data_IF_078310949748
#
_entry.id   IF_078310949748
#
_cell.length_a   1.000
_cell.length_b   1.000
_cell.length_c   1.000
_cell.angle_alpha   90.00
_cell.angle_beta   90.00
_cell.angle_gamma   90.00
#
_symmetry.space_group_name_H-M   'P 1'
#
loop_
_entity.id
_entity.type
_entity.pdbx_description
1 polymer ?
#
# COMPACT_ATOMS: atom_id res chain seq x y z
N UNK A 1 -36.14 0.14 51.30
CA UNK A 1 -36.27 0.10 50.36
C UNK A 1 -35.82 2.04 49.41
N UNK A 2 -34.69 1.13 48.72
CA UNK A 2 -34.29 2.16 48.37
C UNK A 2 -33.29 1.86 46.57
N UNK A 3 -33.40 1.98 45.48
CA UNK A 3 -33.36 1.55 44.46
C UNK A 3 -31.57 1.28 44.16
N UNK A 4 -30.95 0.30 43.75
CA UNK A 4 -29.52 0.48 43.47
C UNK A 4 -29.43 0.83 42.47
N UNK A 5 -28.14 1.98 41.73
CA UNK A 5 -28.17 2.36 40.34
C UNK A 5 -26.79 1.84 40.15
N UNK A 6 -27.15 0.87 38.98
CA UNK A 6 -26.37 0.01 38.24
C UNK A 6 -25.46 0.85 37.76
N UNK A 7 -24.25 0.85 38.13
CA UNK A 7 -23.27 1.76 36.80
C UNK A 7 -22.80 1.07 35.77
N UNK A 8 -23.08 1.69 34.70
CA UNK A 8 -22.56 0.60 33.17
C UNK A 8 -21.04 1.46 32.66
N UNK A 9 -19.90 0.48 32.75
CA UNK A 9 -18.60 0.73 32.40
C UNK A 9 -18.23 1.13 31.40
N UNK A 10 -17.64 2.57 31.42
CA UNK A 10 -17.62 2.96 29.77
C UNK A 10 -16.46 1.90 29.29
N UNK A 11 -16.75 1.39 28.57
CA UNK A 11 -15.25 0.59 27.75
C UNK A 11 -14.47 1.63 27.14
N UNK A 12 -13.29 1.75 27.42
CA UNK A 12 -12.49 2.58 26.43
C UNK A 12 -12.21 1.76 25.10
N UNK A 13 -12.02 2.46 24.00
CA UNK A 13 -11.36 2.41 22.90
C UNK A 13 -9.81 2.35 23.07
N UNK A 14 -8.94 1.15 22.64
CA UNK A 14 -7.65 1.27 22.72
C UNK A 14 -7.33 2.32 21.63
N UNK A 15 -6.29 3.85 22.04
CA UNK A 15 -6.23 4.17 20.84
C UNK A 15 -4.80 3.05 20.18
N UNK A 16 -4.65 3.17 18.86
CA UNK A 16 -2.87 2.47 18.59
C UNK A 16 -2.21 3.87 18.58
N UNK A 17 -1.01 3.56 19.35
CA UNK A 17 0.08 4.66 19.13
C UNK A 17 0.77 3.88 18.10
N UNK A 18 0.86 4.73 17.17
CA UNK A 18 2.32 5.06 16.02
C UNK A 18 3.49 5.53 17.01
N UNK A 19 4.40 5.05 17.64
CA UNK A 19 5.46 5.38 17.94
C UNK A 19 6.44 6.10 16.55
N UNK A 20 6.26 7.23 16.58
CA UNK A 20 6.89 8.44 16.06
C UNK A 20 8.62 9.06 16.91
N UNK A 21 9.42 8.88 16.40
CA UNK A 21 10.80 9.37 17.41
C UNK A 21 10.23 10.54 17.28
N UNK A 22 11.15 11.10 18.51
CA UNK A 22 10.70 12.86 18.35
C UNK A 22 12.06 13.12 18.54
N UNK A 23 11.73 14.61 17.68
CA UNK A 23 11.97 15.45 17.13
C UNK A 23 12.31 16.61 18.09
N UNK A 24 13.44 16.80 18.82
CA UNK A 24 13.65 18.18 19.51
C UNK A 24 13.67 19.21 18.97
N UNK A 25 13.18 20.33 19.12
CA UNK A 25 12.94 21.85 18.45
C UNK A 25 14.63 22.01 18.70
N UNK A 26 15.48 22.50 17.81
CA UNK A 26 16.73 23.20 17.58
C UNK A 26 16.40 24.58 17.28
N UNK A 27 16.30 25.63 18.42
CA UNK A 27 16.16 27.22 18.36
C UNK A 27 17.24 28.11 17.17
N UNK A 28 17.23 27.80 16.04
CA UNK A 28 18.60 28.82 15.56
C UNK A 28 17.82 30.24 15.51
N UNK A 29 18.40 30.67 16.37
CA UNK A 29 18.62 32.57 16.30
C UNK A 29 19.00 32.74 15.01
N UNK A 30 18.37 33.47 14.23
CA UNK A 30 18.55 33.70 12.85
C UNK A 30 19.24 35.31 12.83
N UNK A 31 20.10 35.82 13.18
CA UNK A 31 20.77 37.18 12.74
C UNK A 31 20.60 37.42 11.23
N UNK A 32 19.90 38.22 11.18
CA UNK A 32 19.58 38.94 9.66
C UNK A 32 20.72 39.65 9.01
N UNK A 33 21.74 39.45 8.56
CA UNK A 33 22.78 40.14 7.82
C UNK A 33 21.91 40.78 6.28
N UNK A 34 21.42 42.01 6.44
CA UNK A 34 21.04 42.57 5.39
C UNK A 34 22.38 42.78 3.74
N UNK A 35 22.65 41.77 3.23
CA UNK A 35 23.44 41.65 2.25
C UNK A 35 23.81 41.04 1.20
N UNK A 36 23.41 39.13 1.14
CA UNK A 36 23.35 38.81 0.32
C UNK A 36 22.55 38.28 -0.47
N UNK A 37 22.93 38.42 -2.23
CA UNK A 37 21.83 37.88 -2.95
C UNK A 37 21.23 36.41 -2.68
N UNK A 38 19.78 36.54 -2.82
CA UNK A 38 19.03 35.32 -2.59
C UNK A 38 19.37 34.18 -3.54
N UNK A 39 20.37 33.45 -3.48
CA UNK A 39 20.28 32.36 -4.70
C UNK A 39 19.06 31.80 -4.17
N UNK A 40 18.13 31.61 -4.65
CA UNK A 40 16.94 30.60 -4.66
C UNK A 40 17.63 29.30 -4.66
N UNK A 41 17.20 28.34 -3.29
CA UNK A 41 17.89 27.17 -3.78
C UNK A 41 16.94 26.64 -4.12
N UNK A 42 17.35 25.82 -5.18
CA UNK A 42 16.39 25.21 -5.94
C UNK A 42 15.72 24.21 -4.99
N UNK A 43 14.22 24.32 -4.53
CA UNK A 43 14.14 23.29 -3.06
C UNK A 43 13.67 21.95 -3.86
N UNK A 44 13.97 21.50 -2.83
CA UNK A 44 14.45 19.35 -3.23
C UNK A 44 13.10 18.79 -3.73
N UNK A 45 13.22 18.63 -4.92
CA UNK A 45 11.63 17.42 -4.92
C UNK A 45 12.11 15.93 -5.27
N UNK A 46 11.06 15.44 -4.43
CA UNK A 46 10.90 13.86 -4.04
C UNK A 46 11.23 13.43 -5.58
N UNK A 47 12.72 12.34 -5.38
CA UNK A 47 12.88 11.60 -5.96
C UNK A 47 12.12 10.44 -6.04
N UNK A 48 11.19 10.22 -7.22
CA UNK A 48 10.11 9.25 -7.15
C UNK A 48 10.41 8.15 -8.73
N UNK A 49 10.93 6.88 -8.48
CA UNK A 49 10.96 5.81 -9.65
C UNK A 49 10.28 5.00 -9.47
N UNK A 50 8.91 4.09 -10.35
CA UNK A 50 8.79 2.73 -10.04
C UNK A 50 9.66 1.89 -11.53
N UNK A 51 9.97 0.58 -10.66
CA UNK A 51 10.50 -0.30 -11.81
C UNK A 51 10.00 -1.20 -11.16
N UNK A 52 10.21 -2.65 -12.72
CA UNK A 52 9.20 -3.63 -12.20
C UNK A 52 9.78 -4.50 -13.88
N UNK A 53 9.34 -5.86 -13.61
CA UNK A 53 9.66 -6.57 -14.25
C UNK A 53 8.33 -7.74 -14.02
N UNK A 54 7.91 -7.85 -15.50
CA UNK A 54 6.59 -8.31 -15.84
C UNK A 54 6.12 -9.22 -16.99
N UNK A 55 7.70 -9.28 -17.81
CA UNK A 55 7.50 -10.12 -19.22
C UNK A 55 8.73 -10.96 -19.41
N UNK A 56 8.59 -11.62 -20.39
CA UNK A 56 9.48 -13.24 -20.26
C UNK A 56 10.74 -12.43 -20.39
N UNK A 57 10.95 -11.51 -21.28
CA UNK A 57 12.82 -10.84 -21.10
C UNK A 57 13.10 -11.04 -19.62
N UNK A 58 12.27 -10.08 -19.05
CA UNK A 58 12.49 -9.31 -17.69
C UNK A 58 12.83 -10.15 -16.76
N UNK A 59 12.35 -11.08 -16.77
CA UNK A 59 12.78 -12.32 -15.84
C UNK A 59 14.18 -13.11 -16.23
N UNK A 60 14.42 -13.12 -18.04
CA UNK A 60 15.51 -13.43 -18.08
C UNK A 60 16.94 -12.76 -17.79
N UNK A 61 16.53 -11.61 -17.54
CA UNK A 61 17.14 -10.47 -17.21
C UNK A 61 17.89 -11.06 -15.82
N UNK A 62 16.77 -11.48 -15.10
CA UNK A 62 17.16 -11.77 -13.68
C UNK A 62 18.04 -13.31 -13.70
N UNK A 63 18.34 -13.54 -12.16
CA UNK A 63 19.00 -14.67 -11.92
C UNK A 63 18.00 -15.92 -11.84
N UNK A 64 17.73 -17.17 -12.21
CA UNK A 64 17.00 -17.70 -11.87
C UNK A 64 17.29 -19.09 -11.11
N UNK A 65 16.63 -19.47 -10.21
CA UNK A 65 16.90 -20.84 -9.14
C UNK A 65 15.53 -21.51 -9.12
N UNK A 66 15.91 -23.08 -10.00
CA UNK A 66 14.88 -23.63 -9.85
C UNK A 66 13.00 -23.16 -10.07
N UNK A 67 13.12 -22.25 -11.03
CA UNK A 67 12.09 -21.55 -12.30
C UNK A 67 12.31 -20.85 -13.32
N UNK A 68 11.07 -20.98 -13.96
CA UNK A 68 11.76 -20.79 -15.53
C UNK A 68 10.32 -19.89 -15.71
N UNK A 69 10.36 -18.92 -16.86
CA UNK A 69 9.80 -18.44 -17.25
C UNK A 69 8.03 -18.90 -18.59
N UNK A 70 7.05 -18.80 -18.25
CA UNK A 70 6.39 -19.50 -19.69
C UNK A 70 4.67 -18.38 -19.93
N UNK A 71 5.07 -18.04 -20.79
CA UNK A 71 3.37 -17.09 -20.97
C UNK A 71 3.55 -16.01 -20.16
N UNK A 72 4.57 -15.53 -20.47
CA UNK A 72 4.89 -14.13 -19.57
C UNK A 72 5.28 -14.10 -17.77
N UNK A 73 4.95 -15.46 -17.31
CA UNK A 73 5.05 -15.47 -15.95
C UNK A 73 5.80 -16.64 -15.26
N UNK A 74 6.57 -16.03 -14.15
CA UNK A 74 7.59 -17.05 -13.83
C UNK A 74 6.61 -18.20 -12.63
N UNK A 75 7.86 -19.25 -12.97
CA UNK A 75 6.68 -20.54 -12.39
C UNK A 75 8.20 -21.66 -11.81
N UNK A 76 7.59 -22.31 -10.85
CA UNK A 76 8.28 -24.01 -10.86
C UNK A 76 8.74 -24.71 -11.69
N UNK A 77 10.01 -25.04 -12.07
CA UNK A 77 10.19 -26.49 -13.38
C UNK A 77 11.41 -27.57 -12.08
N UNK A 78 12.12 -26.99 -11.95
CA UNK A 78 13.29 -27.65 -11.11
C UNK A 78 13.22 -27.27 -9.94
N UNK A 79 12.63 -27.09 -8.90
CA UNK A 79 12.87 -26.71 -7.90
C UNK A 79 13.08 -27.41 -6.84
N UNK A 80 14.16 -26.94 -5.95
CA UNK A 80 15.00 -27.70 -4.47
C UNK A 80 14.51 -27.62 -3.21
N UNK A 81 14.46 -28.42 -2.06
CA UNK A 81 13.70 -28.58 -1.03
C UNK A 81 14.48 -27.41 0.00
N UNK A 82 13.57 -26.74 0.53
CA UNK A 82 13.26 -25.30 0.44
C UNK A 82 12.67 -25.21 1.79
N UNK A 83 13.10 -24.09 3.23
CA UNK A 83 11.79 -24.42 4.42
C UNK A 83 11.14 -23.11 4.34
N UNK A 84 10.10 -23.25 4.77
CA UNK A 84 9.57 -21.85 5.43
C UNK A 84 8.49 -22.18 6.77
N UNK A 85 8.80 -21.19 7.52
CA UNK A 85 8.36 -21.61 8.86
C UNK A 85 9.14 -23.30 9.59
N UNK A 86 9.94 -24.01 9.30
CA UNK A 86 10.54 -25.39 9.97
C UNK A 86 9.78 -25.95 8.58
N UNK A 87 9.07 -26.09 8.69
CA UNK A 87 8.21 -26.85 7.05
C UNK A 87 9.03 -27.32 5.97
N UNK A 88 9.29 -28.34 5.24
CA UNK A 88 9.91 -28.38 3.92
C UNK A 88 9.07 -28.10 3.08
N UNK A 89 9.33 -27.07 1.90
CA UNK A 89 8.55 -27.38 0.65
C UNK A 89 9.24 -27.66 -0.50
N UNK A 90 9.03 -27.18 -1.72
CA UNK A 90 9.69 -27.54 -3.08
C UNK A 90 9.47 -25.49 -3.35
N UNK A 91 10.77 -25.26 -3.45
CA UNK A 91 10.96 -23.99 -3.53
C UNK A 91 12.14 -23.38 -4.98
N UNK A 92 11.66 -22.20 -5.65
CA UNK A 92 12.64 -22.20 -6.37
C UNK A 92 12.51 -20.41 -6.62
N UNK A 93 13.35 -19.22 -6.91
CA UNK A 93 13.55 -18.09 -6.63
C UNK A 93 14.07 -17.30 -7.97
N UNK A 94 13.73 -16.07 -8.01
CA UNK A 94 13.98 -15.13 -9.01
C UNK A 94 14.42 -14.03 -8.49
N UNK A 95 15.36 -13.54 -8.90
CA UNK A 95 16.17 -12.34 -8.29
C UNK A 95 16.37 -11.71 -9.42
N UNK A 96 16.19 -9.99 -9.17
CA UNK A 96 16.20 -9.32 -10.51
C UNK A 96 17.90 -8.42 -10.58
N UNK A 97 18.02 -8.25 -11.43
CA UNK A 97 19.07 -7.11 -12.09
C UNK A 97 19.09 -5.68 -11.07
N UNK A 98 20.24 -5.43 -10.18
CA UNK A 98 19.96 -3.98 -10.07
C UNK A 98 19.34 -2.75 -10.80
N UNK A 99 18.24 -2.50 -10.11
CA UNK A 99 17.53 -1.26 -10.50
C UNK A 99 18.46 -0.02 -9.92
N UNK A 100 18.33 0.62 -11.07
CA UNK A 100 19.29 2.57 -10.43
C UNK A 100 18.08 3.57 -10.31
N UNK A 101 17.46 3.94 -9.39
CA UNK A 101 16.71 5.00 -9.73
C UNK A 101 16.69 6.80 -10.04
N UNK A 102 18.60 6.51 -9.92
CA UNK A 102 18.42 7.88 -10.12
C UNK A 102 18.94 8.98 -9.22
N UNK A 103 18.46 8.48 -8.26
CA UNK A 103 19.16 9.17 -6.61
C UNK A 103 19.45 8.80 -5.89
N UNK A 104 19.31 9.46 -4.43
CA UNK A 104 20.01 8.44 -3.33
C UNK A 104 18.28 7.88 -2.73
N UNK A 105 17.74 7.24 -2.95
CA UNK A 105 16.60 6.68 -2.39
C UNK A 105 16.67 5.93 -1.04
N UNK A 106 15.67 7.02 0.05
CA UNK A 106 15.18 6.42 1.65
C UNK A 106 14.10 5.79 1.32
N UNK A 107 13.52 4.98 0.92
CA UNK A 107 12.82 4.05 0.83
C UNK A 107 11.96 3.15 -0.50
N UNK A 108 11.41 2.02 0.19
CA UNK A 108 11.31 0.88 -0.78
C UNK A 108 9.78 0.06 -0.99
N UNK A 109 9.14 0.67 -1.40
CA UNK A 109 7.82 -0.27 -1.40
C UNK A 109 7.79 -1.05 -2.35
N UNK A 110 7.97 -2.57 -2.03
CA UNK A 110 7.61 -3.49 -3.31
C UNK A 110 6.44 -4.09 -3.22
N UNK A 111 5.98 -4.34 -4.39
CA UNK A 111 4.13 -4.78 -5.14
C UNK A 111 5.22 -6.09 -6.15
N UNK A 112 3.33 -6.61 -5.88
CA UNK A 112 3.94 -8.01 -6.74
C UNK A 112 2.31 -8.86 -7.22
N UNK A 113 2.31 -9.15 -8.30
CA UNK A 113 1.31 -9.84 -8.82
C UNK A 113 1.58 -11.22 -9.10
N UNK A 114 0.76 -12.36 -8.30
CA UNK A 114 1.01 -13.36 -7.84
C UNK A 114 -0.11 -14.51 -7.59
N UNK A 115 -0.34 -15.64 -8.56
CA UNK A 115 -1.51 -16.79 -7.78
C UNK A 115 -0.76 -17.35 -6.76
N UNK A 116 -1.43 -17.84 -5.82
CA UNK A 116 -0.35 -19.03 -4.87
C UNK A 116 -2.30 -19.90 -5.08
N UNK A 117 -2.06 -20.86 -5.40
CA UNK A 117 -3.01 -21.48 -4.66
C UNK A 117 -3.19 -23.20 -3.59
N UNK A 118 -3.63 -23.56 -3.03
CA UNK A 118 -3.57 -24.69 -1.76
C UNK A 118 -2.81 -24.29 -0.88
N UNK A 119 -1.59 -25.17 -0.30
CA UNK A 119 -0.26 -24.89 0.46
C UNK A 119 0.77 -24.37 -0.93
N UNK A 120 0.60 -22.99 -1.32
CA UNK A 120 1.54 -22.37 -1.90
C UNK A 120 1.90 -20.74 -0.94
N UNK A 121 3.11 -20.89 -1.56
CA UNK A 121 3.31 -19.19 -0.59
C UNK A 121 4.34 -18.23 -1.77
N UNK A 122 4.40 -16.61 -1.65
CA UNK A 122 5.23 -16.20 -2.15
C UNK A 122 5.94 -15.55 -1.51
N UNK A 123 7.17 -15.54 -1.10
CA UNK A 123 7.92 -14.89 -0.16
C UNK A 123 8.86 -13.63 -0.55
N UNK A 124 8.63 -12.79 -0.76
CA UNK A 124 9.38 -11.16 -1.20
C UNK A 124 10.23 -10.79 -0.66
N UNK A 125 11.48 -10.42 -0.77
CA UNK A 125 11.95 -9.81 0.03
C UNK A 125 12.85 -8.80 -0.95
N UNK A 126 13.32 -7.89 -0.45
CA UNK A 126 14.84 -7.11 -1.20
C UNK A 126 15.73 -6.49 -0.56
N UNK A 127 17.00 -5.85 -0.83
CA UNK A 127 18.14 -5.48 -0.57
C UNK A 127 19.00 -4.48 -1.37
N UNK A 128 19.27 -3.40 -1.01
CA UNK A 128 19.83 -2.00 -1.52
C UNK A 128 22.02 -2.16 -1.55
N UNK A 129 22.22 -1.36 -1.83
CA UNK A 129 23.09 -1.09 -2.27
C UNK A 129 23.51 0.81 -2.12
N UNK A 130 24.71 1.13 -1.77
CA UNK A 130 24.99 2.27 -1.00
C UNK A 130 26.10 3.16 -2.59
N UNK A 131 26.12 4.20 -2.61
CA UNK A 131 27.18 4.89 -3.35
C UNK A 131 28.41 4.48 -3.17
N UNK A 132 29.19 3.98 -2.03
CA UNK A 132 30.26 3.65 -1.61
C UNK A 132 30.28 1.79 -1.86
N UNK A 133 28.84 1.41 -2.69
CA UNK A 133 29.02 0.03 -2.83
C UNK A 133 28.86 -0.98 -1.70
N UNK A 134 28.56 -0.67 -0.41
CA UNK A 134 28.47 -1.22 0.45
C UNK A 134 26.69 -1.93 0.27
N UNK A 135 26.64 -3.29 0.59
CA UNK A 135 25.73 -3.84 0.24
C UNK A 135 24.55 -4.69 1.33
N UNK A 136 23.38 -4.06 1.52
CA UNK A 136 22.78 -4.55 2.41
C UNK A 136 22.56 -6.35 2.72
N UNK A 137 21.73 -6.66 3.33
CA UNK A 137 21.76 -8.17 4.12
C UNK A 137 20.29 -8.21 3.19
N UNK A 138 19.88 -9.70 3.16
CA UNK A 138 18.67 -9.46 2.04
C UNK A 138 17.21 -9.41 3.39
N UNK A 139 16.82 -8.38 3.42
CA UNK A 139 15.22 -8.46 4.06
C UNK A 139 14.38 -8.72 3.64
N UNK A 140 13.47 -9.77 4.25
CA UNK A 140 12.58 -10.08 3.89
C UNK A 140 11.10 -9.11 4.38
N UNK A 141 10.49 -9.02 3.11
CA UNK A 141 9.46 -7.99 3.32
C UNK A 141 8.08 -9.41 3.16
N UNK A 142 7.69 -9.66 2.55
CA UNK A 142 6.52 -10.33 2.72
C UNK A 142 6.41 -11.87 2.52
N UNK A 143 5.55 -12.66 3.27
CA UNK A 143 5.06 -14.41 2.97
C UNK A 143 3.29 -13.64 2.06
N UNK A 144 3.81 -13.99 1.12
CA UNK A 144 2.32 -13.81 0.55
C UNK A 144 1.16 -15.04 0.29
N UNK A 145 0.15 -15.18 0.70
CA UNK A 145 -0.79 -16.53 0.24
C UNK A 145 -2.08 -15.70 -0.06
N UNK A 146 -2.67 -15.87 -1.03
CA UNK A 146 -4.39 -15.66 -1.44
C UNK A 146 -5.43 -16.41 -0.09
N UNK A 147 -4.70 -17.62 0.06
CA UNK A 147 -5.71 -18.21 0.96
C UNK A 147 -5.23 -19.92 1.35
N UNK A 148 -3.54 -19.69 1.92
CA UNK A 148 -3.05 -20.90 2.41
C UNK A 148 -3.01 -21.32 4.05
N UNK A 149 -4.09 -22.34 3.97
CA UNK A 149 -4.47 -22.66 5.40
C UNK A 149 -3.12 -23.24 6.17
N UNK A 150 -1.99 -23.42 5.74
CA UNK A 150 -0.68 -23.96 7.08
C UNK A 150 0.44 -22.67 6.84
N UNK A 151 0.10 -21.55 6.25
CA UNK A 151 1.11 -20.52 6.54
C UNK A 151 0.09 -19.29 5.90
N UNK A 152 -0.05 -18.35 6.83
CA UNK A 152 -1.16 -17.11 7.15
C UNK A 152 0.04 -16.03 6.24
N UNK A 153 -0.79 -15.03 5.22
CA UNK A 153 -0.31 -14.04 5.12
C UNK A 153 0.71 -13.08 5.68
N UNK A 154 1.59 -12.58 5.80
CA UNK A 154 1.84 -11.48 6.73
C UNK A 154 2.97 -10.89 5.76
N UNK A 155 3.38 -9.70 6.61
CA UNK A 155 4.54 -8.71 6.74
C UNK A 155 5.43 -9.29 7.59
N UNK A 156 7.14 -9.11 7.68
CA UNK A 156 7.67 -9.77 8.64
C UNK A 156 8.34 -8.68 9.16
N UNK A 157 8.94 -8.59 10.48
CA UNK A 157 9.54 -7.54 11.61
C UNK A 157 10.16 -6.93 11.09
N UNK A 158 10.17 -6.17 11.28
CA UNK A 158 11.78 -5.14 11.44
C UNK A 158 12.89 -5.83 11.47
N UNK A 159 13.50 -6.22 10.74
CA UNK A 159 15.20 -6.82 10.20
C UNK A 159 15.64 -5.50 10.30
N UNK A 160 16.61 -5.29 11.73
CA UNK A 160 17.74 -4.47 11.59
C UNK A 160 18.53 -4.74 10.81
N UNK A 161 19.51 -4.34 10.09
CA UNK A 161 20.10 -4.47 9.28
C UNK A 161 21.44 -3.27 9.20
N UNK A 162 22.56 -3.49 8.64
CA UNK A 162 23.28 -2.06 8.26
C UNK A 162 23.05 -1.57 7.34
N UNK A 163 21.89 -1.47 6.43
CA UNK A 163 21.44 -0.33 5.63
C UNK A 163 19.73 0.18 5.36
N UNK A 164 19.08 -0.68 6.76
CA UNK A 164 17.57 -0.49 6.66
C UNK A 164 17.22 -0.89 7.57
N UNK A 165 15.74 -0.83 7.73
CA UNK A 165 14.76 -1.57 8.75
C UNK A 165 13.75 -1.62 7.79
N UNK A 166 12.90 -2.53 8.01
CA UNK A 166 11.32 -3.17 7.41
C UNK A 166 10.20 -2.15 8.47
N UNK A 167 9.39 -1.51 7.57
CA UNK A 167 8.08 -0.83 8.61
C UNK A 167 7.21 -1.65 7.45
N UNK A 168 6.73 -2.34 8.28
CA UNK A 168 5.32 -3.19 7.52
C UNK A 168 6.09 -3.46 6.28
N UNK A 169 5.03 -2.69 5.22
CA UNK A 169 5.81 -2.97 3.72
C UNK A 169 6.53 -2.14 3.00
N UNK A 170 7.21 -0.63 3.71
CA UNK A 170 8.35 0.11 3.49
C UNK A 170 9.36 -0.62 4.19
N UNK A 171 10.67 -0.91 2.87
CA UNK A 171 11.65 -0.90 3.65
C UNK A 171 12.25 1.14 3.44
N UNK A 172 13.06 1.09 4.89
CA UNK A 172 13.47 2.23 5.07
C UNK A 172 15.08 2.14 5.02
N UNK A 173 15.59 3.14 4.48
CA UNK A 173 17.47 2.99 4.57
C UNK A 173 17.72 3.87 5.70
N UNK A 174 18.96 3.16 6.02
CA UNK A 174 19.62 3.95 7.66
C UNK A 174 20.38 4.96 6.83
N UNK A 175 20.78 5.05 5.09
CA UNK A 175 21.45 6.16 4.32
C UNK A 175 20.94 6.37 3.21
N UNK A 176 20.94 6.78 2.30
CA UNK A 176 20.39 6.79 1.12
C UNK A 176 21.60 6.08 0.41
N UNK A 177 20.41 4.66 -0.62
CA UNK A 177 20.91 3.94 -1.49
C UNK A 177 20.71 4.50 -3.35
N UNK A 178 21.54 3.88 -4.10
CA UNK A 178 21.93 4.18 -5.59
C UNK A 178 21.32 3.16 -5.88
N UNK A 179 21.19 1.70 -5.52
CA UNK A 179 21.01 0.87 -6.37
C UNK A 179 19.80 -0.05 -5.35
N UNK A 180 19.06 -0.73 -5.90
CA UNK A 180 18.27 -2.05 -4.77
C UNK A 180 17.52 -3.27 -6.14
N UNK A 181 17.49 -4.07 -5.51
CA UNK A 181 17.02 -5.69 -6.26
C UNK A 181 15.73 -6.38 -5.00
N UNK A 182 15.14 -7.27 -6.00
CA UNK A 182 13.87 -7.87 -5.36
C UNK A 182 14.23 -9.64 -6.02
N UNK A 183 14.18 -10.19 -4.80
CA UNK A 183 14.03 -11.30 -4.88
C UNK A 183 12.19 -12.29 -4.04
N UNK A 184 12.41 -12.96 -5.96
CA UNK A 184 10.58 -13.89 -5.02
C UNK A 184 11.24 -15.18 -5.02
N UNK A 185 10.65 -15.45 -4.18
CA UNK A 185 10.64 -17.36 -3.93
C UNK A 185 9.53 -17.75 -3.65
N UNK A 186 9.39 -18.57 -4.81
CA UNK A 186 8.17 -19.36 -4.83
C UNK A 186 8.41 -20.56 -4.03
N UNK A 187 7.09 -20.76 -3.18
CA UNK A 187 7.70 -21.75 -2.14
C UNK A 187 5.96 -22.67 -2.73
N UNK A 188 5.93 -24.21 -2.82
CA UNK A 188 4.75 -25.45 -2.54
C UNK A 188 4.77 -26.71 -1.89
N UNK A 189 3.86 -26.98 -2.05
CA UNK A 189 3.53 -28.03 -1.07
C UNK A 189 4.35 -29.76 -1.73
N UNK A 190 5.46 -30.27 -1.75
CA UNK A 190 6.09 -31.52 -2.49
C UNK A 190 5.13 -32.25 -2.84
N UNK A 191 4.09 -32.53 -1.82
CA UNK A 191 2.65 -33.21 -2.05
C UNK A 191 1.58 -33.26 -2.94
N UNK A 192 0.97 -32.11 -2.81
CA UNK A 192 0.70 -31.70 -3.43
C UNK A 192 0.36 -30.61 -4.80
N UNK A 193 1.74 -29.85 -4.65
CA UNK A 193 2.21 -29.22 -5.70
C UNK A 193 1.16 -28.78 -6.46
N UNK A 194 0.53 -27.68 -5.86
CA UNK A 194 0.31 -26.74 -5.88
C UNK A 194 0.52 -25.40 -6.99
N UNK A 195 -0.30 -24.88 -7.60
CA UNK A 195 0.23 -23.76 -8.60
C UNK A 195 0.33 -22.49 -7.98
N UNK A 196 1.90 -22.52 -8.18
CA UNK A 196 2.48 -21.21 -7.75
C UNK A 196 3.11 -20.49 -8.57
N UNK A 197 2.59 -18.66 -9.21
CA UNK A 197 2.81 -18.42 -10.32
C UNK A 197 3.51 -16.75 -9.60
N UNK A 198 3.92 -16.35 -10.64
CA UNK A 198 4.50 -14.67 -10.17
C UNK A 198 4.18 -14.27 -11.57
N UNK A 199 3.59 -13.04 -11.69
CA UNK A 199 3.03 -12.55 -13.22
C UNK A 199 3.78 -11.07 -12.97
N UNK A 200 3.96 -10.18 -12.05
CA UNK A 200 5.11 -9.05 -12.22
C UNK A 200 5.72 -9.19 -10.83
N UNK A 201 6.87 -8.57 -10.61
CA UNK A 201 7.35 -7.99 -9.04
C UNK A 201 7.78 -6.78 -9.68
N UNK A 202 8.08 -5.39 -8.49
CA UNK A 202 8.71 -4.32 -9.06
C UNK A 202 8.56 -3.62 -7.58
N UNK A 203 9.15 -2.70 -7.26
CA UNK A 203 8.88 -1.77 -6.26
C UNK A 203 9.14 -0.23 -6.55
N UNK A 204 8.30 0.45 -6.00
CA UNK A 204 8.42 2.24 -5.77
C UNK A 204 9.93 2.45 -5.32
N UNK A 205 10.86 3.31 -5.70
CA UNK A 205 11.83 3.79 -4.71
C UNK A 205 11.53 5.42 -4.43
N UNK A 206 11.72 5.68 -3.28
CA UNK A 206 11.62 7.10 -3.20
C UNK A 206 12.48 7.86 -2.00
N UNK A 207 12.86 8.79 -2.38
CA UNK A 207 13.63 10.28 -1.28
C UNK A 207 12.21 11.38 -1.45
N UNK A 208 11.91 11.40 0.01
CA UNK A 208 10.80 12.08 -0.71
C UNK A 208 11.38 13.47 0.43
N UNK A 209 11.02 14.32 -0.51
CA UNK A 209 11.37 15.97 0.17
C UNK A 209 9.85 16.34 0.98
N UNK A 210 10.11 16.92 1.95
CA UNK A 210 8.57 17.67 2.76
C UNK A 210 7.84 18.43 1.96
N UNK A 211 7.00 18.52 1.81
CA UNK A 211 6.17 19.57 0.45
C UNK A 211 6.45 21.06 1.28
N UNK A 212 6.26 20.97 2.77
CA UNK A 212 6.61 22.73 3.04
C UNK A 212 5.73 23.43 2.34
N UNK A 213 6.41 24.45 1.94
CA UNK A 213 5.78 25.42 1.31
C UNK A 213 5.76 25.68 0.22
N UNK A 214 5.97 24.41 -0.83
CA UNK A 214 5.49 24.20 -2.31
C UNK A 214 4.19 24.09 -2.24
N UNK A 215 3.82 25.72 -3.43
CA UNK A 215 2.63 25.84 -3.85
C UNK A 215 1.43 24.49 -3.98
N UNK A 216 0.43 24.11 -4.01
CA UNK A 216 -0.91 23.01 -4.57
C UNK A 216 -0.73 23.51 -5.54
N UNK A 217 -0.73 22.10 -6.49
CA UNK A 217 -0.99 21.84 -7.72
C UNK A 217 -2.06 22.48 -8.48
N UNK A 218 -2.17 22.97 -9.95
CA UNK A 218 -3.01 23.66 -10.48
C UNK A 218 -4.00 22.78 -10.84
N UNK A 219 -5.15 22.85 -10.83
CA UNK A 219 -6.11 21.92 -11.44
C UNK A 219 -6.02 21.70 -13.16
N UNK A 220 -6.12 20.74 -13.42
CA UNK A 220 -5.42 19.78 -14.88
C UNK A 220 -6.57 19.40 -16.42
N UNK A 221 -5.82 18.33 -16.44
CA UNK A 221 -7.16 17.85 -17.86
C UNK A 221 -8.51 16.82 -17.25
N UNK A 222 -8.46 16.64 -15.96
CA UNK A 222 -9.25 16.09 -15.23
C UNK A 222 -10.27 16.68 -14.75
N UNK A 223 -10.23 17.97 -14.48
CA UNK A 223 -11.17 19.38 -14.14
C UNK A 223 -12.46 18.98 -14.67
N UNK A 224 -13.52 18.98 -13.80
CA UNK A 224 -14.80 18.43 -14.33
C UNK A 224 -15.25 16.99 -14.44
N UNK A 225 -14.17 16.10 -14.44
CA UNK A 225 -14.31 14.33 -14.65
C UNK A 225 -14.59 13.87 -13.33
N UNK A 226 -15.21 12.97 -12.87
CA UNK A 226 -15.65 12.08 -12.23
C UNK A 226 -16.12 10.73 -12.55
N UNK A 227 -15.43 9.64 -12.07
CA UNK A 227 -16.11 8.34 -12.46
C UNK A 227 -17.21 7.88 -11.25
N UNK A 228 -17.78 6.84 -12.34
CA UNK A 228 -18.62 6.22 -11.69
C UNK A 228 -18.04 5.26 -10.53
N UNK A 229 -17.31 5.30 -9.55
CA UNK A 229 -17.03 4.27 -8.67
C UNK A 229 -18.35 3.86 -7.84
N UNK A 230 -18.33 2.85 -7.28
CA UNK A 230 -19.59 2.35 -6.29
C UNK A 230 -18.66 2.51 -4.69
N UNK A 231 -19.84 3.20 -4.08
CA UNK A 231 -19.45 3.67 -2.68
C UNK A 231 -19.74 2.79 -1.58
N UNK A 232 -19.16 2.13 -0.99
CA UNK A 232 -19.12 1.18 0.21
C UNK A 232 -18.60 2.21 1.50
N UNK A 233 -19.23 2.36 2.18
CA UNK A 233 -19.00 2.41 3.79
C UNK A 233 -18.41 1.30 4.50
N UNK A 234 -16.94 1.55 5.35
CA UNK A 234 -16.44 0.86 6.40
C UNK A 234 -17.30 0.34 7.65
N UNK A 235 -18.00 1.93 7.77
CA UNK A 235 -18.63 2.22 9.01
C UNK A 235 -19.72 0.75 8.79
N UNK A 236 -20.80 0.47 8.56
CA UNK A 236 -21.46 -0.23 7.90
C UNK A 236 -21.47 -1.67 8.93
N UNK A 237 -20.04 -1.97 8.38
CA UNK A 237 -19.52 -3.65 8.78
C UNK A 237 -18.30 -3.32 10.28
N UNK A 238 -19.27 -2.40 11.18
CA UNK A 238 -18.63 -2.24 12.62
C UNK A 238 -18.85 -3.73 13.20
N UNK A 239 -17.83 -4.10 14.29
CA UNK A 239 -18.08 -5.47 13.95
C UNK A 239 -18.29 -6.45 13.80
N UNK A 240 -18.03 -6.21 12.45
CA UNK A 240 -18.28 -7.62 11.65
C UNK A 240 -16.96 -8.24 11.75
N UNK A 241 -16.47 -9.66 12.12
CA UNK A 241 -15.04 -10.59 12.15
C UNK A 241 -14.01 -9.45 12.72
N UNK A 242 -14.22 -9.36 13.98
CA UNK A 242 -13.30 -8.55 14.61
C UNK A 242 -11.88 -9.23 14.82
N UNK A 243 -11.83 -10.77 14.39
CA UNK A 243 -10.32 -11.05 14.00
C UNK A 243 -9.56 -10.59 12.62
N UNK A 244 -10.16 -9.56 12.19
CA UNK A 244 -9.50 -9.09 10.98
C UNK A 244 -9.15 -7.41 11.05
N UNK A 245 -8.63 -7.06 12.23
CA UNK A 245 -8.13 -5.61 13.06
C UNK A 245 -9.35 -5.23 13.66
N UNK A 246 -10.40 -5.85 14.17
CA UNK A 246 -11.02 -4.80 15.13
C UNK A 246 -12.52 -4.81 14.64
N UNK A 247 -12.57 -4.92 13.02
CA UNK A 247 -13.89 -5.20 12.30
C UNK A 247 -14.00 -3.59 11.42
N UNK A 248 -15.46 -3.39 10.68
CA UNK A 248 -15.26 -2.45 10.06
C UNK A 248 -14.57 -1.25 9.90
N UNK A 249 -14.16 -0.50 11.13
CA UNK A 249 -13.89 0.71 11.50
C UNK A 249 -12.77 0.38 11.21
N UNK A 250 -11.78 0.03 11.01
CA UNK A 250 -10.31 -0.53 10.76
C UNK A 250 -10.35 -0.83 9.44
N UNK A 251 -11.48 -0.95 8.52
CA UNK A 251 -11.08 -1.38 7.12
C UNK A 251 -11.16 -0.66 5.79
N UNK A 252 -10.70 0.74 6.19
CA UNK A 252 -10.62 1.74 5.11
C UNK A 252 -9.90 1.08 3.83
N UNK A 253 -8.26 0.14 4.12
CA UNK A 253 -7.92 0.25 2.75
C UNK A 253 -8.35 -0.77 1.86
N UNK A 254 -9.34 -2.29 2.70
CA UNK A 254 -9.80 -2.91 1.89
C UNK A 254 -11.44 -2.74 1.18
N UNK A 255 -11.47 -1.62 2.01
CA UNK A 255 -13.04 -1.11 1.63
C UNK A 255 -12.47 0.01 0.08
N UNK A 256 -11.46 0.72 0.11
CA UNK A 256 -11.37 1.66 -1.14
C UNK A 256 -10.64 0.27 -1.89
N UNK A 257 -10.31 -0.92 -1.77
CA UNK A 257 -10.07 -1.74 -2.70
C UNK A 257 -11.10 -2.42 -3.45
N UNK A 258 -12.35 -2.79 -2.50
CA UNK A 258 -13.38 -3.32 -3.38
C UNK A 258 -14.26 -2.16 -4.03
N UNK A 259 -14.24 -0.75 -3.61
CA UNK A 259 -14.92 0.03 -4.28
C UNK A 259 -13.65 0.36 -5.73
N UNK A 260 -12.27 -0.08 -5.99
CA UNK A 260 -12.33 0.08 -7.00
C UNK A 260 -12.37 -1.67 -8.14
N UNK A 261 -11.86 -2.25 -7.41
CA UNK A 261 -12.64 -3.41 -7.56
C UNK A 261 -14.01 -3.80 -8.38
N UNK A 262 -15.03 -3.09 -7.49
CA UNK A 262 -16.57 -2.74 -8.22
C UNK A 262 -16.66 -1.60 -9.15
N UNK A 263 -15.76 -1.04 -9.29
CA UNK A 263 -15.62 0.06 -10.34
C UNK A 263 -15.23 -0.84 -11.97
N UNK A 264 -14.52 -1.86 -11.88
CA UNK A 264 -14.39 -2.72 -13.11
C UNK A 264 -15.16 -4.17 -12.77
N UNK A 265 -16.29 -4.40 -11.80
CA UNK A 265 -17.20 -5.18 -11.78
C UNK A 265 -16.49 -6.50 -11.72
N UNK A 266 -15.34 -6.33 -10.79
CA UNK A 266 -14.17 -7.92 -10.54
C UNK A 266 -14.68 -8.37 -9.82
N UNK A 267 -15.77 -7.93 -8.85
CA UNK A 267 -16.47 -8.76 -7.83
C UNK A 267 -17.65 -9.04 -7.24
N UNK A 268 -18.23 -10.03 -8.70
CA UNK A 268 -19.83 -10.22 -8.32
C UNK A 268 -20.53 -10.86 -7.74
N UNK A 269 -18.90 -11.54 -6.46
CA UNK A 269 -19.80 -12.50 -5.37
C UNK A 269 -20.25 -14.01 -6.33
N UNK A 270 -20.51 -14.93 -5.64
CA UNK A 270 -21.14 -14.92 -4.60
C UNK A 270 -19.74 -14.69 -3.10
N UNK A 271 -19.62 -14.42 -2.07
CA UNK A 271 -18.75 -14.64 -0.92
C UNK A 271 -19.01 -16.10 -0.13
N UNK A 272 -18.55 -17.37 -0.51
CA UNK A 272 -19.43 -18.38 0.75
C UNK A 272 -18.50 -18.22 1.96
N UNK A 273 -17.36 -17.79 2.48
CA UNK A 273 -16.81 -16.92 3.66
C UNK A 273 -17.43 -16.22 4.71
N UNK A 274 -18.44 -15.31 3.82
CA UNK A 274 -18.98 -14.03 4.53
C UNK A 274 -20.23 -14.58 4.98
N UNK A 275 -20.75 -13.91 6.00
CA UNK A 275 -21.82 -14.45 6.91
C UNK A 275 -22.99 -13.98 5.82
N UNK A 276 -23.85 -14.72 5.83
CA UNK A 276 -25.39 -14.25 5.16
C UNK A 276 -25.96 -12.84 5.38
N UNK A 277 -26.17 -12.12 4.69
CA UNK A 277 -27.15 -10.71 4.98
C UNK A 277 -26.20 -9.75 5.32
N UNK A 278 -24.79 -9.83 5.53
CA UNK A 278 -23.56 -8.84 5.56
C UNK A 278 -24.03 -7.67 4.29
N UNK A 279 -24.58 -6.04 4.86
CA UNK A 279 -24.30 -5.20 3.54
C UNK A 279 -22.91 -5.73 2.82
N UNK A 280 -22.77 -5.47 1.50
CA UNK A 280 -21.54 -5.10 0.45
C UNK A 280 -20.30 -6.49 1.33
N UNK A 281 -21.18 -7.58 1.04
CA UNK A 281 -19.77 -9.09 1.53
C UNK A 281 -18.69 -8.73 0.47
N UNK A 282 -18.62 -7.95 -0.25
CA UNK A 282 -17.18 -7.89 -1.10
C UNK A 282 -16.08 -7.27 -0.05
N UNK A 283 -16.98 -6.35 0.99
CA UNK A 283 -16.16 -5.37 1.70
C UNK A 283 -15.07 -6.40 2.38
N UNK A 284 -15.99 -7.54 3.66
CA UNK A 284 -15.56 -8.07 4.48
C UNK A 284 -14.50 -9.77 3.75
N UNK A 285 -14.83 -9.78 2.76
CA UNK A 285 -13.90 -10.69 1.69
C UNK A 285 -13.30 -10.19 1.60
N UNK A 286 -12.71 -9.04 0.82
CA UNK A 286 -11.53 -8.20 0.76
C UNK A 286 -10.62 -7.98 2.16
N UNK A 287 -11.37 -7.45 3.41
CA UNK A 287 -10.42 -7.51 4.55
C UNK A 287 -10.25 -8.96 4.90
N UNK A 288 -11.00 -9.99 4.92
CA UNK A 288 -10.20 -11.03 5.17
C UNK A 288 -8.54 -11.65 4.55
N UNK A 289 -8.89 -11.16 3.05
CA UNK A 289 -7.91 -11.42 2.08
C UNK A 289 -6.82 -10.33 1.73
N UNK A 290 -6.99 -9.26 2.55
CA UNK A 290 -5.54 -8.58 2.97
C UNK A 290 -5.07 -8.41 4.44
N UNK A 291 -5.83 -9.06 5.19
CA UNK A 291 -5.14 -8.84 6.40
C UNK A 291 -3.70 -9.32 6.74
N UNK A 292 -3.10 -8.87 7.32
CA UNK A 292 -1.61 -9.21 7.51
C UNK A 292 -1.92 -9.25 8.55
N UNK A 293 -1.32 -10.36 9.11
CA UNK A 293 -1.63 -11.63 10.15
C UNK A 293 -0.25 -11.28 11.16
N UNK A 294 0.83 -10.45 10.56
CA UNK A 294 2.18 -9.86 11.43
C UNK A 294 1.62 -8.43 12.07
N UNK A 295 1.37 -7.66 11.29
CA UNK A 295 1.28 -5.87 11.46
C UNK A 295 -0.37 -6.34 12.18
N UNK A 296 -1.27 -7.03 11.70
CA UNK A 296 -2.57 -7.25 12.92
C UNK A 296 -3.35 -6.25 12.24
N UNK A 297 -3.42 -5.63 10.48
CA UNK A 297 -4.32 -5.06 9.72
C UNK A 297 -4.91 -4.92 9.00
N UNK A 298 -5.21 -4.48 8.25
CA UNK A 298 -5.86 -4.35 6.50
C UNK A 298 -5.29 -3.18 5.84
N UNK A 299 -4.46 -2.37 6.85
CA UNK A 299 -4.11 -1.46 5.73
C UNK A 299 -2.58 -1.52 5.42
N UNK A 300 -2.00 -2.64 5.10
CA UNK A 300 -1.21 -2.95 4.48
C UNK A 300 -1.43 -2.92 2.79
N UNK A 301 -0.12 -1.95 2.22
CA UNK A 301 -0.35 -1.38 0.74
C UNK A 301 -0.17 -2.12 -0.58
N UNK A 302 0.55 -3.16 -0.04
CA UNK A 302 1.10 -3.81 -0.96
C UNK A 302 0.33 -5.20 -0.64
N UNK A 303 -0.92 -5.49 -0.16
CA UNK A 303 -1.38 -6.87 0.38
C UNK A 303 -2.82 -6.59 -0.01
N UNK A 304 -3.39 -5.66 -0.59
CA UNK A 304 -4.02 -4.97 -0.83
C UNK A 304 -3.95 -4.92 -2.48
N UNK A 305 -2.85 -4.26 -3.07
CA UNK A 305 -2.81 -4.28 -4.63
C UNK A 305 -2.19 -5.97 -5.01
N UNK A 306 -1.56 -6.73 -4.11
CA UNK A 306 -1.49 -8.22 -4.62
C UNK A 306 -2.88 -8.88 -4.40
N UNK A 307 -3.63 -8.45 -3.82
CA UNK A 307 -5.25 -9.07 -3.81
C UNK A 307 -5.51 -8.70 -5.06
N UNK A 308 -5.89 -7.63 -5.39
CA UNK A 308 -6.68 -6.91 -6.45
C UNK A 308 -5.52 -7.46 -7.97
N UNK A 309 -4.13 -7.86 -7.97
CA UNK A 309 -3.95 -8.30 -9.03
C UNK A 309 -4.37 -10.03 -9.10
N UNK A 310 -4.77 -10.30 -8.51
CA UNK A 310 -5.82 -11.92 -8.34
C UNK A 310 -6.95 -11.86 -9.29
N UNK A 311 -7.71 -11.02 -9.30
CA UNK A 311 -9.01 -10.40 -10.14
C UNK A 311 -8.78 -9.50 -11.27
N UNK A 312 -7.82 -8.64 -11.42
CA UNK A 312 -7.66 -7.85 -12.72
C UNK A 312 -6.73 -8.54 -13.78
N UNK A 313 -7.02 -7.95 -15.02
CA UNK A 313 -6.06 -8.25 -16.19
C UNK A 313 -4.96 -7.10 -16.25
N UNK A 314 -5.19 -6.09 -15.84
CA UNK A 314 -4.09 -5.35 -15.62
C UNK A 314 -2.99 -5.39 -14.48
N UNK A 315 -2.94 -3.98 -14.67
CA UNK A 315 -1.57 -4.17 -13.46
C UNK A 315 -2.18 -3.48 -11.96
N UNK A 316 -1.55 -3.85 -11.24
CA UNK A 316 -1.94 -3.66 -9.75
C UNK A 316 -0.75 -3.61 -8.63
N UNK A 317 -0.43 -2.23 -8.18
CA UNK A 317 0.81 -1.49 -7.77
C UNK A 317 0.95 -0.50 -6.58
N UNK A 318 1.63 -0.63 -5.67
CA UNK A 318 2.11 0.75 -5.10
C UNK A 318 2.71 1.32 -6.03
N UNK A 319 2.52 2.76 -5.61
CA UNK A 319 3.63 3.94 -6.23
C UNK A 319 3.44 5.27 -5.49
N UNK A 320 4.02 6.38 -5.53
CA UNK A 320 3.98 7.38 -5.20
C UNK A 320 3.70 8.35 -6.44
N UNK A 321 3.07 9.40 -6.10
CA UNK A 321 2.47 10.46 -7.11
C UNK A 321 2.73 11.94 -6.49
N UNK A 322 3.25 12.56 -6.88
CA UNK A 322 4.16 13.95 -6.92
C UNK A 322 3.35 15.03 -6.09
N UNK A 323 2.41 15.09 -6.47
CA UNK A 323 1.23 15.78 -6.57
C UNK A 323 -0.39 15.38 -7.30
N UNK A 324 -1.68 16.17 -6.99
CA UNK A 324 -3.13 15.94 -7.55
C UNK A 324 -2.67 15.89 -9.30
N UNK A 325 -1.76 17.00 -9.72
CA UNK A 325 -1.67 17.25 -11.28
C UNK A 325 -1.43 15.65 -11.76
N UNK A 326 -0.70 14.60 -11.10
CA UNK A 326 0.05 13.71 -11.25
C UNK A 326 -1.22 12.78 -11.07
N UNK A 327 -2.05 12.71 -10.55
CA UNK A 327 -3.32 11.84 -10.48
C UNK A 327 -4.00 12.05 -11.38
N UNK A 328 -4.63 13.38 -11.86
CA UNK A 328 -5.65 13.50 -12.73
C UNK A 328 -5.15 12.75 -14.01
N UNK A 329 -4.30 12.04 -14.39
CA UNK A 329 -3.93 11.74 -15.55
C UNK A 329 -4.23 10.38 -16.03
N UNK A 330 -4.32 9.82 -14.37
CA UNK A 330 -5.31 8.34 -14.36
C UNK A 330 -6.43 8.40 -14.29
N UNK A 331 -6.94 9.42 -13.67
CA UNK A 331 -8.80 10.10 -13.93
C UNK A 331 -9.10 9.96 -15.00
N UNK A 332 -8.32 10.68 -15.81
CA UNK A 332 -8.89 11.12 -17.58
C UNK A 332 -8.79 9.29 -18.35
N UNK A 333 -7.31 8.59 -17.50
CA UNK A 333 -7.62 7.31 -18.08
C UNK A 333 -8.16 6.30 -17.56
N UNK A 334 -9.65 6.88 -17.23
CA UNK A 334 -10.72 5.79 -16.05
C UNK A 334 -9.97 5.20 -15.21
N UNK A 335 -9.18 5.63 -14.16
CA UNK A 335 -8.17 5.16 -13.36
C UNK A 335 -8.75 5.16 -12.15
N UNK A 336 -9.56 4.87 -11.01
CA UNK A 336 -9.43 5.61 -9.37
C UNK A 336 -7.98 5.29 -9.38
N UNK A 337 -8.08 6.43 -8.39
CA UNK A 337 -6.53 5.56 -7.18
C UNK A 337 -7.20 5.76 -5.62
N UNK A 338 -6.76 4.73 -5.22
CA UNK A 338 -6.54 4.76 -3.51
C UNK A 338 -5.49 5.62 -3.14
N UNK A 339 -5.26 6.09 -2.32
CA UNK A 339 -4.44 7.17 -1.85
C UNK A 339 -4.76 7.56 -0.19
N UNK A 340 -3.24 7.18 0.50
CA UNK A 340 -2.43 7.15 1.75
C UNK A 340 -2.75 8.48 2.54
N UNK A 341 -3.53 9.14 3.41
CA UNK A 341 -3.59 10.40 4.38
C UNK A 341 -3.13 10.16 5.79
N UNK A 342 -2.98 11.03 6.08
CA UNK A 342 -3.39 11.25 7.47
C UNK A 342 -3.52 12.87 8.12
N UNK A 343 -4.32 12.82 8.64
CA UNK A 343 -4.52 15.02 9.40
C UNK A 343 -4.82 14.47 10.91
N UNK A 344 -4.91 15.53 11.53
CA UNK A 344 -5.35 15.86 12.49
C UNK A 344 -6.70 16.73 12.60
N UNK A 345 -7.32 17.13 14.03
CA UNK A 345 -8.50 18.17 13.55
C UNK A 345 -8.02 19.22 12.62
N UNK A 346 -9.41 19.53 12.01
CA UNK A 346 -9.85 20.64 11.42
C UNK A 346 -8.54 20.90 9.91
N UNK A 347 -7.55 19.73 9.78
CA UNK A 347 -6.61 20.11 8.59
C UNK A 347 -7.35 19.55 7.38
N UNK A 348 -8.56 18.82 7.17
CA UNK A 348 -9.27 18.33 6.07
C UNK A 348 -10.76 18.60 6.61
N UNK A 349 -11.29 19.79 5.98
CA UNK A 349 -13.19 20.16 6.49
C UNK A 349 -13.61 19.17 5.73
N UNK A 350 -15.24 18.87 5.94
CA UNK A 350 -15.67 17.91 5.47
C UNK A 350 -15.57 16.37 5.76
N UNK A 351 -14.61 16.01 6.43
CA UNK A 351 -14.06 14.55 6.50
C UNK A 351 -15.81 14.07 7.54
N UNK A 352 -15.33 12.62 7.22
CA UNK A 352 -16.48 11.74 8.33
C UNK A 352 -15.98 11.68 9.87
N UNK A 353 -14.70 12.10 9.87
CA UNK A 353 -13.66 11.50 11.05
C UNK A 353 -13.02 12.74 10.86
N UNK A 354 -12.93 13.47 12.70
CA UNK A 354 -11.99 14.63 13.07
C UNK A 354 -10.76 14.28 12.49
N UNK A 355 -10.13 13.19 12.63
CA UNK A 355 -8.61 13.19 13.03
C UNK A 355 -7.93 11.62 12.44
N UNK A 356 -7.18 11.12 11.88
CA UNK A 356 -6.59 10.09 11.24
C UNK A 356 -4.51 10.17 11.55
N UNK A 357 -4.14 9.12 12.01
CA UNK A 357 -2.79 8.82 11.89
C UNK A 357 -2.44 7.90 10.25
N UNK A 358 -3.73 7.68 10.11
CA UNK A 358 -3.41 6.46 8.50
C UNK A 358 -4.64 6.39 8.05
N UNK A 359 -5.28 6.89 6.85
CA UNK A 359 -6.34 6.70 6.39
C UNK A 359 -6.63 6.62 4.79
N UNK A 360 -7.12 5.54 4.51
CA UNK A 360 -7.32 5.24 3.19
C UNK A 360 -8.71 5.71 2.65
N UNK A 361 -8.99 6.45 1.28
CA UNK A 361 -9.99 6.75 0.15
C UNK A 361 -9.49 6.74 -0.71
N UNK A 362 -10.67 6.64 -2.34
CA UNK A 362 -10.39 6.38 -3.57
C UNK A 362 -11.09 8.23 -4.04
N UNK A 363 -9.68 8.41 -4.63
CA UNK A 363 -10.15 9.78 -5.36
C UNK A 363 -10.70 9.09 -6.64
N UNK A 364 -11.94 9.20 -6.76
CA UNK A 364 -12.75 9.20 -8.42
C UNK A 364 -12.90 10.33 -9.29
N UNK A 365 -12.50 11.51 -8.85
CA UNK A 365 -12.62 12.67 -9.82
C UNK A 365 -12.00 13.67 -9.33
N UNK A 366 -12.39 15.52 -9.96
CA UNK A 366 -12.24 16.50 -9.68
C UNK A 366 -13.55 17.20 -10.35
N UNK A 367 -13.98 18.40 -9.42
CA UNK A 367 -14.60 19.07 -9.85
C UNK A 367 -14.28 20.03 -10.92
N UNK A 368 -14.83 20.52 -11.52
CA UNK A 368 -14.58 21.50 -12.61
C UNK A 368 -13.16 23.28 -11.77
N UNK A 369 -13.65 23.35 -10.81
CA UNK A 369 -12.87 24.22 -9.92
C UNK A 369 -11.23 23.54 -9.69
N UNK A 370 -11.51 22.00 -9.39
CA UNK A 370 -10.48 21.27 -9.17
C UNK A 370 -10.32 20.76 -8.03
N UNK A 371 -11.40 20.77 -7.22
CA UNK A 371 -11.61 20.10 -6.04
C UNK A 371 -11.44 18.98 -6.31
N UNK A 372 -11.27 17.82 -5.28
CA UNK A 372 -11.20 16.66 -4.62
C UNK A 372 -11.91 15.87 -5.26
N UNK A 373 -13.19 14.89 -6.06
CA UNK A 373 -13.90 14.15 -5.90
C UNK A 373 -13.56 12.76 -5.11
N UNK A 374 -13.84 12.59 -4.09
CA UNK A 374 -13.69 11.23 -3.41
C UNK A 374 -14.39 10.21 -2.93
N UNK A 375 -14.46 8.66 -2.39
CA UNK A 375 -14.98 7.93 -1.99
C UNK A 375 -14.24 7.65 -0.74
N UNK A 376 -14.85 8.28 0.27
CA UNK A 376 -14.01 8.47 1.61
C UNK A 376 -15.36 7.31 2.17
N UNK A 377 -14.51 5.96 2.76
CA UNK A 377 -15.02 4.92 3.08
C UNK A 377 -15.28 4.85 4.58
N UNK A 378 -15.05 6.21 5.88
CA UNK A 378 -15.47 6.23 6.49
C UNK A 378 -16.53 7.40 7.01
N UNK A 379 -17.59 7.10 6.09
CA UNK A 379 -19.07 7.79 6.49
C UNK A 379 -19.68 6.65 6.69
N UNK A 380 -20.59 6.87 7.91
CA UNK A 380 -21.55 6.28 8.55
C UNK A 380 -22.20 5.69 7.70
N UNK A 381 -22.70 6.01 6.02
CA UNK A 381 -23.39 5.00 4.99
C UNK A 381 -23.03 4.97 3.90
N UNK A 382 -23.66 4.29 3.00
CA UNK A 382 -22.89 4.03 1.87
C UNK A 382 -23.55 5.37 1.13
N UNK A 383 -24.23 6.42 1.61
CA UNK A 383 -24.89 7.39 0.36
C UNK A 383 -23.78 8.26 1.29
N UNK A 384 -23.20 8.10 2.50
CA UNK A 384 -22.10 9.32 2.76
C UNK A 384 -20.68 9.03 2.36
N UNK A 385 -20.40 8.10 1.89
CA UNK A 385 -19.13 8.28 1.13
C UNK A 385 -18.48 9.03 0.40
N UNK A 386 -19.60 9.39 -0.72
CA UNK A 386 -19.36 10.09 -1.73
C UNK A 386 -18.76 12.06 -0.95
N UNK A 387 -17.44 12.11 -1.22
CA UNK A 387 -17.33 13.43 -0.37
C UNK A 387 -16.21 14.51 -1.63
N UNK A 388 -16.37 15.51 -1.16
CA UNK A 388 -15.53 16.82 -2.05
C UNK A 388 -14.76 17.18 -0.90
N UNK A 389 -13.70 17.34 -0.99
CA UNK A 389 -12.53 17.76 -0.29
C UNK A 389 -11.94 19.16 -1.50
N UNK A 390 -11.35 20.04 -0.15
CA UNK A 390 -10.44 21.11 -0.88
C UNK A 390 -9.33 20.66 -1.46
N UNK A 391 -9.07 21.06 -2.71
CA UNK A 391 -7.35 20.20 -3.06
C UNK A 391 -6.26 20.82 -2.54
N UNK A 392 -6.38 22.02 -2.02
CA UNK A 392 -4.84 21.95 -1.13
C UNK A 392 -4.79 21.43 0.32
N UNK A 393 -5.98 21.46 0.83
CA UNK A 393 -6.28 20.09 2.10
C UNK A 393 -5.41 18.97 1.84
N UNK A 394 -6.46 18.59 0.92
CA UNK A 394 -6.66 17.20 0.15
C UNK A 394 -4.84 16.83 -0.16
N UNK A 395 -4.35 17.55 -0.88
CA UNK A 395 -2.73 17.21 -1.18
C UNK A 395 -1.89 17.53 -0.62
N UNK A 396 -2.06 18.38 0.54
CA UNK A 396 -1.37 18.34 1.99
C UNK A 396 -1.22 17.37 2.51
N UNK A 397 -1.84 16.76 3.14
CA UNK A 397 -2.30 15.52 4.39
C UNK A 397 -2.11 14.48 3.64
N UNK A 398 -1.74 14.27 2.16
CA UNK A 398 -1.13 13.51 1.17
C UNK A 398 -0.17 13.46 0.88
N UNK A 399 0.44 14.38 0.86
CA UNK A 399 2.18 14.32 0.21
C UNK A 399 2.84 14.53 1.52
N UNK A 400 2.65 15.44 2.69
CA UNK A 400 3.17 15.29 3.81
C UNK A 400 3.18 13.82 4.50
N UNK A 401 1.44 13.26 4.38
CA UNK A 401 1.58 12.13 5.41
C UNK A 401 2.41 10.82 4.84
N UNK A 402 2.12 10.50 3.73
CA UNK A 402 2.87 8.93 2.69
C UNK A 402 3.70 9.37 2.16
N UNK A 403 4.09 10.81 1.60
CA UNK A 403 4.60 11.04 0.39
C UNK A 403 4.35 10.82 -1.28
N UNK A 404 3.20 11.12 -1.10
CA UNK A 404 1.90 10.69 -2.14
C UNK A 404 2.07 9.24 -2.23
N UNK A 405 1.52 8.43 -1.10
CA UNK A 405 1.12 6.62 -1.72
C UNK A 405 -0.36 6.84 -2.02
N UNK A 406 0.46 5.76 -3.01
CA UNK A 406 -0.99 5.39 -4.08
C UNK A 406 -0.79 4.20 -4.38
N UNK A 407 -2.60 3.58 -4.76
CA UNK A 407 -2.67 2.17 -5.38
C UNK A 407 -3.14 2.87 -6.68
N UNK A 408 -2.34 1.94 -7.51
CA UNK A 408 -2.86 1.92 -9.32
C UNK A 408 -3.41 0.74 -9.16
N UNK A 409 -4.75 0.08 -9.87
CA UNK A 409 -5.42 -1.25 -9.56
C UNK A 409 -5.94 -0.60 -11.29
N UNK A 410 -5.42 -1.37 -12.15
CA UNK A 410 -6.10 -0.96 -13.53
C UNK A 410 -6.15 -2.50 -13.86
N UNK A 411 -7.49 -2.49 -14.84
CA UNK A 411 -8.35 -3.54 -15.60
C UNK A 411 -7.55 -4.40 -17.00
#
# INVERSE_FOLDING_TARGET
MAPSLVRRPLLAVPVLALLAGALSPVTVSASADPGAPVVAERRAASGIQHTSWSRGRDWRAGTMRGVRTAKGSLLLKKPRTGKLHGRAYQAGSWTSPWASPGFGATELIPSWEALTTGDSVVKVAVRARTADGRTSSWDSMAEWALDNPAVRRQSLASQSDDLGRVNVDTWVAAAPVTQWQVRVTLYRSATTKPLVRVDRVGAVASAIAPRGSTPTSTPGPAAGTVLDVPAYSQMTHSGHYPQWGGGGEAWCSPTSTAMVLGHYSLQPGPFPAVTAGHADPQVDHTARLVYDHRYGGTGNWAFNTAYAATLTTGDAYVTRLRNLREAEDFIVAGVPLVISVAFGARQLTGAPISSSNGHLLVVVGFEADGDVVVNDPAGATNGAVRRVYDRDQLEDIWINASGGTTYVINR
#
